data_IF_844647186684
#
_entry.id   IF_844647186684
#
_cell.length_a   1.000
_cell.length_b   1.000
_cell.length_c   1.000
_cell.angle_alpha   90.00
_cell.angle_beta   90.00
_cell.angle_gamma   90.00
#
_symmetry.space_group_name_H-M   'P 1'
#
loop_
_entity.id
_entity.type
_entity.pdbx_description
1 polymer ?
#
# COMPACT_ATOMS: atom_id res chain seq x y z
N UNK A 1 11.57 11.30 -16.14
CA UNK A 1 11.24 10.61 -16.80
C UNK A 1 9.72 10.38 -16.65
N UNK A 2 9.21 9.59 -17.35
CA UNK A 2 7.54 9.37 -17.13
C UNK A 2 7.31 8.54 -16.33
N UNK A 3 8.45 7.55 -15.99
CA UNK A 3 7.81 6.62 -14.95
C UNK A 3 8.00 6.72 -13.66
N UNK A 4 8.97 7.88 -13.16
CA UNK A 4 8.50 8.94 -11.91
C UNK A 4 7.69 10.04 -12.02
N UNK A 5 6.71 10.22 -12.63
CA UNK A 5 5.60 10.87 -12.12
C UNK A 5 4.45 9.69 -12.31
N UNK A 6 4.33 8.21 -12.73
CA UNK A 6 3.41 7.80 -13.25
C UNK A 6 2.75 7.37 -11.58
N UNK A 7 1.32 7.06 -11.84
CA UNK A 7 0.22 6.62 -10.88
C UNK A 7 0.58 5.18 -10.97
N UNK A 8 0.77 4.35 -9.99
CA UNK A 8 0.37 2.90 -9.84
C UNK A 8 -0.92 2.97 -9.31
N UNK A 9 -1.61 1.90 -9.28
CA UNK A 9 -2.83 1.36 -8.42
C UNK A 9 -3.04 0.03 -8.17
N UNK A 10 -3.34 -0.43 -7.33
CA UNK A 10 -3.67 -1.65 -6.73
C UNK A 10 -5.21 -1.59 -6.18
N UNK A 11 -5.71 -2.68 -5.92
CA UNK A 11 -7.22 -2.88 -5.56
C UNK A 11 -7.10 -4.49 -3.92
N UNK A 12 -7.27 -4.06 -3.12
CA UNK A 12 -7.08 -4.88 -1.85
C UNK A 12 -8.97 -5.33 -1.64
N UNK A 13 -9.38 -6.63 -1.32
CA UNK A 13 -10.18 -6.83 -0.56
C UNK A 13 -10.05 -7.74 0.62
N UNK A 14 -10.92 -7.50 2.07
CA UNK A 14 -10.72 -8.19 3.08
C UNK A 14 -11.41 -7.75 4.13
N UNK A 15 -12.43 -8.69 4.43
CA UNK A 15 -13.55 -9.08 5.58
C UNK A 15 -14.44 -7.53 5.12
N UNK A 16 -15.13 -8.11 4.01
CA UNK A 16 -16.04 -7.05 3.64
C UNK A 16 -15.98 -5.56 3.33
N UNK A 17 -14.40 -5.12 3.29
CA UNK A 17 -13.85 -4.03 2.59
C UNK A 17 -13.61 -4.08 1.43
N UNK A 18 -13.20 -2.55 1.07
CA UNK A 18 -12.58 -2.97 -0.68
C UNK A 18 -12.32 -1.39 -0.91
N UNK A 19 -10.31 -1.86 -0.59
CA UNK A 19 -9.83 -0.28 -1.08
C UNK A 19 -9.02 -0.22 -2.58
N UNK A 20 -9.62 1.12 -2.79
CA UNK A 20 -8.36 1.41 -3.73
C UNK A 20 -7.50 2.26 -3.58
N UNK A 21 -6.06 1.69 -3.70
CA UNK A 21 -4.82 2.32 -3.45
C UNK A 21 -4.05 2.61 -4.77
N UNK A 22 -3.56 3.75 -4.16
CA UNK A 22 -3.17 4.91 -5.72
C UNK A 22 -1.69 5.21 -5.34
N UNK A 23 -0.42 4.56 -5.76
CA UNK A 23 1.19 4.87 -5.24
C UNK A 23 1.26 6.25 -6.63
N UNK A 24 1.84 7.30 -5.72
CA UNK A 24 2.60 8.27 -6.78
C UNK A 24 3.89 8.84 -6.15
N UNK A 25 5.00 8.85 -6.70
CA UNK A 25 6.36 9.81 -6.54
C UNK A 25 6.00 10.62 -5.24
N UNK A 26 6.60 10.03 -4.14
CA UNK A 26 6.20 11.43 -3.34
C UNK A 26 6.88 10.85 -1.96
N UNK A 27 6.85 11.62 -0.90
CA UNK A 27 7.86 11.87 0.69
C UNK A 27 7.24 10.45 1.66
N UNK A 28 6.07 9.59 1.17
CA UNK A 28 5.45 8.70 2.22
C UNK A 28 4.21 9.13 3.17
N UNK A 29 4.05 9.78 2.49
CA UNK A 29 2.53 10.68 3.14
C UNK A 29 1.34 9.63 2.62
N UNK A 30 0.28 9.43 3.56
CA UNK A 30 -0.79 8.07 3.27
C UNK A 30 -1.76 8.73 4.13
N UNK A 31 -2.91 9.12 2.96
CA UNK A 31 -3.97 9.19 3.09
C UNK A 31 -4.93 7.96 2.86
N UNK A 32 -6.02 8.27 3.88
CA UNK A 32 -7.31 7.43 3.25
C UNK A 32 -8.65 8.01 3.11
N UNK A 33 -9.32 7.85 2.53
CA UNK A 33 -10.77 8.70 2.02
C UNK A 33 -10.36 10.23 2.25
N UNK A 34 -9.78 10.89 1.95
CA UNK A 34 -9.50 11.85 1.80
C UNK A 34 -8.29 12.88 2.96
N UNK A 35 -8.27 11.29 4.11
CA UNK A 35 -7.86 12.45 5.49
C UNK A 35 -6.58 11.32 5.50
N UNK A 36 -5.94 12.43 6.80
CA UNK A 36 -4.34 11.75 6.94
C UNK A 36 -4.51 10.56 7.54
N UNK A 37 -4.13 8.95 7.47
CA UNK A 37 -3.98 7.79 8.02
C UNK A 37 -3.94 8.06 9.36
N UNK A 38 -3.28 8.87 10.21
CA UNK A 38 -3.51 8.79 11.63
C UNK A 38 -4.61 9.69 12.45
N UNK A 39 -5.27 10.61 11.32
CA UNK A 39 -7.07 10.99 11.72
C UNK A 39 -7.80 9.71 11.35
N UNK A 40 -7.08 9.10 10.50
CA UNK A 40 -8.87 7.90 9.96
C UNK A 40 -8.97 6.71 10.66
N UNK A 41 -7.62 6.76 11.11
CA UNK A 41 -7.21 5.57 11.75
C UNK A 41 -6.59 5.87 13.05
N UNK A 42 -7.21 5.63 14.46
CA UNK A 42 -6.22 6.15 15.62
C UNK A 42 -5.43 4.88 16.34
N UNK A 43 -5.80 4.01 15.63
CA UNK A 43 -4.77 3.01 16.48
C UNK A 43 -3.37 2.72 15.40
N UNK A 44 -2.64 2.87 16.32
CA UNK A 44 -1.08 3.18 15.25
C UNK A 44 -0.71 1.28 15.21
N UNK A 45 -1.12 0.70 15.62
CA UNK A 45 -0.97 -0.93 15.49
C UNK A 45 -1.68 -1.43 13.64
N UNK A 46 -2.80 -1.05 13.50
CA UNK A 46 -3.30 -1.25 12.48
C UNK A 46 -2.76 -0.22 11.20
N UNK A 47 -2.32 1.29 11.41
CA UNK A 47 -1.40 1.60 10.48
C UNK A 47 0.04 1.49 10.42
N UNK A 48 0.51 0.58 11.54
CA UNK A 48 1.93 0.16 10.91
C UNK A 48 1.59 -1.03 10.14
N UNK A 49 0.25 -1.86 9.95
CA UNK A 49 0.21 -3.21 9.32
C UNK A 49 0.08 -2.80 8.06
N UNK A 50 -0.78 -1.58 8.00
CA UNK A 50 -0.65 -1.56 6.31
C UNK A 50 0.48 -0.73 5.87
N UNK A 51 1.04 -0.31 7.00
CA UNK A 51 2.81 0.39 5.99
C UNK A 51 3.72 -0.93 5.69
N UNK A 52 2.96 -1.95 6.17
CA UNK A 52 4.36 -3.15 6.42
C UNK A 52 4.92 -3.42 5.12
N UNK A 53 3.82 -3.53 3.98
CA UNK A 53 4.86 -3.45 2.21
C UNK A 53 5.87 -2.73 1.89
N UNK A 54 5.30 -1.48 2.44
CA UNK A 54 6.41 0.34 2.20
C UNK A 54 7.50 -0.08 2.86
N UNK A 55 7.83 -0.58 3.98
CA UNK A 55 8.17 -1.11 5.06
C UNK A 55 9.65 -1.61 4.30
N UNK A 56 8.88 -3.10 4.10
CA UNK A 56 10.25 -4.26 3.70
C UNK A 56 10.52 -3.90 2.32
N UNK A 57 10.22 -3.33 1.47
CA UNK A 57 10.46 -2.70 0.01
C UNK A 57 11.16 -1.63 0.21
N UNK A 58 11.21 -1.18 1.47
CA UNK A 58 12.33 0.42 1.77
C UNK A 58 11.38 1.68 0.76
N UNK A 59 10.57 1.62 0.87
CA UNK A 59 9.81 2.50 0.01
C UNK A 59 8.67 3.73 1.06
N UNK A 60 9.12 3.80 2.08
CA UNK A 60 8.34 4.49 3.17
C UNK A 60 7.95 5.96 2.91
N UNK A 61 9.44 6.24 2.12
CA UNK A 61 9.53 7.71 1.85
C UNK A 61 9.69 7.96 0.22
N UNK A 62 9.30 6.88 -0.57
CA UNK A 62 9.46 6.62 -1.83
C UNK A 62 8.21 6.82 -2.53
N UNK A 63 7.17 6.75 -2.10
CA UNK A 63 5.55 6.87 -2.07
C UNK A 63 5.16 7.69 -1.41
N UNK A 64 3.63 8.46 -2.06
CA UNK A 64 2.64 8.74 -1.49
C UNK A 64 1.66 7.84 -1.76
N UNK A 65 0.42 7.65 -0.53
CA UNK A 65 -0.45 6.50 -0.92
C UNK A 65 -1.73 7.55 -0.59
N UNK A 66 -2.95 6.82 -1.51
CA UNK A 66 -3.86 7.46 -1.34
C UNK A 66 -4.80 6.53 -1.75
N UNK A 67 -5.63 6.08 -0.61
CA UNK A 67 -6.71 5.00 -0.69
C UNK A 67 -7.80 5.23 -0.38
N UNK A 68 -8.59 4.69 -1.07
CA UNK A 68 -9.91 5.47 -1.08
C UNK A 68 -10.56 3.51 -0.55
N UNK A 69 -11.53 3.18 0.52
CA UNK A 69 -11.86 2.35 1.61
C UNK A 69 -13.11 2.45 1.50
N UNK A 70 -14.14 1.26 1.30
CA UNK A 70 -15.28 1.37 1.54
C UNK A 70 -15.69 -0.11 2.52
N UNK A 71 -16.30 -0.11 2.87
CA UNK A 71 -17.17 -1.11 4.32
C UNK A 71 -16.34 -1.74 5.12
N UNK A 72 -16.55 -2.66 6.02
CA UNK A 72 -15.94 -3.45 7.33
C UNK A 72 -15.95 -2.51 8.32
N UNK A 73 -15.34 -2.68 9.34
CA UNK A 73 -14.46 -1.86 10.37
C UNK A 73 -13.00 -1.74 10.27
N UNK A 74 -12.21 -1.17 11.07
CA UNK A 74 -11.01 -0.87 10.67
C UNK A 74 -10.34 -1.92 10.52
N UNK A 75 -10.30 -3.28 11.03
CA UNK A 75 -9.46 -4.53 10.63
C UNK A 75 -9.21 -4.72 9.54
N UNK A 76 -10.84 -4.75 9.29
CA UNK A 76 -10.46 -5.02 7.50
C UNK A 76 -10.31 -4.23 6.35
N UNK A 77 -10.59 -3.15 6.98
CA UNK A 77 -9.73 -1.86 5.83
C UNK A 77 -8.10 -1.82 6.29
N UNK A 78 -7.71 -1.80 6.98
CA UNK A 78 -6.61 -2.04 7.32
C UNK A 78 -5.82 -3.28 6.04
N UNK A 79 -6.65 -3.75 6.58
CA UNK A 79 -6.27 -5.55 5.59
C UNK A 79 -6.38 -5.26 4.29
N UNK A 80 -7.28 -4.72 3.54
CA UNK A 80 -7.50 -4.51 2.06
C UNK A 80 -6.55 -3.17 1.62
N UNK A 81 -6.62 -2.44 2.73
CA UNK A 81 -5.19 -1.13 2.21
C UNK A 81 -3.91 -2.05 1.82
N UNK A 82 -3.61 -2.43 2.76
CA UNK A 82 -2.27 -3.42 3.18
C UNK A 82 -2.18 -4.66 1.65
N UNK A 83 -3.02 -4.89 1.53
CA UNK A 83 -3.44 -5.77 -0.18
C UNK A 83 -3.47 -5.15 -1.00
N UNK A 84 -3.70 -4.20 -1.32
CA UNK A 84 -3.88 -3.06 -2.57
C UNK A 84 -2.63 -2.17 -2.24
N UNK A 85 -2.23 -2.04 -1.41
CA UNK A 85 -0.25 -1.49 -1.16
C UNK A 85 0.61 -2.31 -2.29
N UNK A 86 0.26 -3.41 -1.71
CA UNK A 86 1.09 -4.94 -2.00
C UNK A 86 0.82 -5.12 -3.77
N UNK A 87 -0.26 -4.78 -3.74
CA UNK A 87 -0.33 -5.28 -5.66
C UNK A 87 -0.31 -4.37 -6.46
N UNK A 88 -0.18 -3.06 -6.01
CA UNK A 88 0.18 -1.85 -6.74
C UNK A 88 2.01 -2.06 -7.02
N UNK A 89 2.53 -2.37 -5.98
CA UNK A 89 4.29 -2.11 -5.24
C UNK A 89 4.57 -3.51 -6.74
N UNK A 90 3.82 -4.47 -6.77
CA UNK A 90 4.43 -5.52 -7.38
C UNK A 90 4.03 -5.18 -8.77
N UNK A 91 3.22 -4.19 -9.43
CA UNK A 91 3.14 -3.74 -10.41
C UNK A 91 4.15 -2.95 -10.94
N UNK A 92 4.53 -1.66 -10.02
CA UNK A 92 5.97 -1.28 -9.83
C UNK A 92 7.07 -2.29 -10.24
N UNK A 93 6.78 -2.66 -9.54
CA UNK A 93 8.18 -4.36 -9.63
C UNK A 93 8.12 -5.22 -10.47
N UNK A 94 7.23 -5.04 -11.37
CA UNK A 94 7.05 -6.06 -12.46
C UNK A 94 8.60 -6.70 -13.34
N UNK A 95 8.82 -6.20 -13.68
CA UNK A 95 10.11 -6.19 -14.60
C UNK A 95 11.22 -6.89 -14.25
N UNK A 96 11.08 -6.73 -12.46
CA UNK A 96 12.20 -7.25 -11.46
C UNK A 96 11.74 -8.67 -10.72
N UNK A 97 10.56 -9.06 -11.40
CA UNK A 97 9.60 -10.51 -10.47
C UNK A 97 10.75 -11.59 -10.51
N UNK A 98 11.38 -12.15 -11.66
CA UNK A 98 12.00 -13.28 -11.49
C UNK A 98 13.74 -12.97 -10.85
N UNK A 99 14.07 -12.02 -10.60
CA UNK A 99 14.91 -11.50 -9.40
C UNK A 99 14.83 -12.15 -8.36
N UNK A 100 16.10 -12.49 -6.97
CA UNK A 100 16.06 -12.66 -6.03
C UNK A 100 15.40 -11.25 -5.28
N UNK A 101 16.42 -9.80 -5.33
CA UNK A 101 15.53 -8.78 -4.77
C UNK A 101 14.19 -8.03 -5.39
N UNK A 102 13.37 -9.42 -6.05
CA UNK A 102 11.94 -8.66 -6.30
C UNK A 102 11.27 -8.52 -4.53
N UNK A 103 10.39 -7.15 -5.43
CA UNK A 103 9.39 -7.23 -3.93
C UNK A 103 8.47 -8.38 -4.01
N UNK A 104 8.08 -9.29 -5.33
CA UNK A 104 7.54 -10.23 -5.18
C UNK A 104 7.73 -11.45 -4.07
N UNK A 105 8.91 -11.67 -4.61
CA UNK A 105 9.65 -12.33 -2.87
C UNK A 105 9.57 -12.04 -1.67
N UNK A 106 10.12 -10.68 -1.57
CA UNK A 106 10.14 -9.98 0.00
C UNK A 106 9.05 -9.86 0.43
N UNK A 107 7.68 -9.49 -0.23
CA UNK A 107 6.73 -9.36 0.41
C UNK A 107 6.20 -10.73 0.46
N UNK A 108 6.15 -11.62 0.05
CA UNK A 108 5.85 -13.04 0.02
C UNK A 108 6.96 -13.79 1.49
N UNK A 109 7.74 -13.31 1.70
CA UNK A 109 9.16 -13.71 2.60
C UNK A 109 8.55 -13.29 3.67
N UNK A 110 7.59 -11.78 3.53
CA UNK A 110 7.79 -11.33 5.04
C UNK A 110 5.88 -10.88 5.57
N UNK A 111 4.90 -11.53 4.29
CA UNK A 111 3.75 -11.86 4.59
C UNK A 111 2.73 -12.85 4.32
#
# INVERSE_FOLDING_TARGET
MAKEKRSIYGTGRRKGSVAKVTLTPGTGKITVNGRDVHEYMPYEVLVMDLKQPLVVTNNENTFDVNAEVIGGGFSGQTGAIRLGITRALLVYDEDNAANEDSYRRILKANG
#
